data_IF_567542244211
#
_entry.id   IF_567542244211
#
_cell.length_a   1.000
_cell.length_b   1.000
_cell.length_c   1.000
_cell.angle_alpha   90.00
_cell.angle_beta   90.00
_cell.angle_gamma   90.00
#
_symmetry.space_group_name_H-M   'P 1'
#
loop_
_entity.id
_entity.type
_entity.pdbx_description
1 polymer ?
#
# COMPACT_ATOMS: atom_id res chain seq x y z
N UNK A 1 40.69 40.77 -26.32
CA UNK A 1 40.21 40.74 -25.39
C UNK A 1 38.70 40.45 -24.95
N UNK A 2 38.03 40.56 -26.23
CA UNK A 2 36.33 39.96 -26.35
C UNK A 2 36.32 38.80 -25.64
N UNK A 3 37.12 37.53 -26.03
CA UNK A 3 36.93 35.87 -25.96
C UNK A 3 37.14 35.34 -24.27
N UNK A 4 37.36 36.26 -23.89
CA UNK A 4 37.72 35.79 -22.19
C UNK A 4 36.50 36.08 -21.60
N UNK A 5 35.98 37.30 -21.91
CA UNK A 5 34.78 37.36 -21.17
C UNK A 5 33.70 36.72 -21.59
N UNK A 6 32.95 36.45 -22.63
CA UNK A 6 32.15 35.73 -23.12
C UNK A 6 32.54 34.41 -22.28
N UNK A 7 33.56 33.36 -22.44
CA UNK A 7 33.52 32.17 -21.47
C UNK A 7 33.35 32.36 -20.40
N UNK A 8 33.88 33.11 -19.72
CA UNK A 8 33.05 33.22 -18.35
C UNK A 8 31.59 33.23 -17.68
N UNK A 9 31.49 34.05 -18.96
CA UNK A 9 29.51 34.83 -19.01
C UNK A 9 28.91 33.19 -18.83
N UNK A 10 29.22 32.65 -19.69
CA UNK A 10 28.54 30.94 -20.03
C UNK A 10 29.03 29.84 -19.13
N UNK A 11 30.44 30.09 -18.44
CA UNK A 11 30.33 29.36 -17.30
C UNK A 11 29.46 29.77 -15.82
N UNK A 12 29.40 30.91 -15.71
CA UNK A 12 28.38 31.61 -14.43
C UNK A 12 27.20 31.21 -14.95
N UNK A 13 26.46 31.77 -15.85
CA UNK A 13 24.92 31.46 -16.84
C UNK A 13 24.65 29.96 -16.44
N UNK A 14 25.87 28.97 -16.94
CA UNK A 14 25.54 27.59 -16.51
C UNK A 14 25.64 26.70 -14.91
N UNK A 15 26.08 27.95 -14.42
CA UNK A 15 26.45 27.14 -12.85
C UNK A 15 24.96 28.03 -12.30
N UNK A 16 24.45 28.97 -12.70
CA UNK A 16 23.06 29.45 -12.15
C UNK A 16 21.95 28.60 -12.46
N UNK A 17 22.19 27.88 -14.18
CA UNK A 17 21.17 27.27 -14.28
C UNK A 17 20.85 26.32 -13.79
N UNK A 18 22.31 25.43 -12.95
CA UNK A 18 22.38 23.80 -12.42
C UNK A 18 21.81 24.05 -11.10
N UNK A 19 22.41 25.22 -10.37
CA UNK A 19 22.18 25.47 -8.97
C UNK A 19 20.28 26.26 -9.42
N UNK A 20 19.45 26.11 -9.57
CA UNK A 20 18.04 26.59 -9.51
C UNK A 20 17.56 24.80 -9.97
N UNK A 21 18.25 24.29 -11.22
CA UNK A 21 17.91 22.84 -11.67
C UNK A 21 17.88 21.86 -10.42
N UNK A 22 18.71 22.18 -9.30
CA UNK A 22 19.31 21.12 -8.51
C UNK A 22 18.20 21.70 -7.23
N UNK A 23 18.26 22.84 -6.93
CA UNK A 23 16.65 23.01 -6.00
C UNK A 23 15.47 23.14 -6.55
N UNK A 24 14.97 22.65 -7.49
CA UNK A 24 13.75 22.30 -7.98
C UNK A 24 13.63 21.06 -7.90
N UNK A 25 14.80 19.98 -8.00
CA UNK A 25 14.88 18.80 -8.16
C UNK A 25 14.60 18.11 -6.57
N UNK A 26 15.44 18.90 -6.12
CA UNK A 26 15.38 18.87 -4.44
C UNK A 26 13.81 19.16 -3.41
N UNK A 27 13.14 19.80 -4.54
CA UNK A 27 12.40 20.29 -3.53
C UNK A 27 10.85 19.25 -4.34
N UNK A 28 10.95 19.26 -5.62
CA UNK A 28 9.56 18.10 -6.16
C UNK A 28 10.09 16.97 -5.59
N UNK A 29 11.46 16.12 -4.95
CA UNK A 29 11.66 15.08 -4.48
C UNK A 29 11.00 15.08 -2.69
N UNK A 30 10.88 15.81 -2.01
CA UNK A 30 10.89 16.13 -0.86
C UNK A 30 9.61 16.74 -0.61
N UNK A 31 8.95 17.71 -1.34
CA UNK A 31 7.72 18.00 -1.72
C UNK A 31 6.56 17.38 -2.26
N UNK A 32 6.88 16.03 -2.78
CA UNK A 32 5.68 15.52 -3.83
C UNK A 32 6.20 13.98 -3.89
N UNK A 33 7.42 13.59 -4.21
CA UNK A 33 7.82 12.19 -4.25
C UNK A 33 7.84 11.68 -2.70
N UNK A 34 8.04 12.15 -1.89
CA UNK A 34 8.61 10.98 -0.72
C UNK A 34 7.28 11.05 0.07
N UNK A 35 5.79 12.40 0.04
CA UNK A 35 4.74 12.00 0.37
C UNK A 35 4.18 11.26 -0.25
N UNK A 36 4.05 10.72 -1.65
CA UNK A 36 3.40 9.92 -2.63
C UNK A 36 3.97 8.78 -2.62
N UNK A 37 5.02 8.48 -2.08
CA UNK A 37 5.46 7.61 -1.48
C UNK A 37 5.10 6.68 -0.17
N UNK A 38 4.94 7.42 0.40
CA UNK A 38 4.23 7.37 2.60
C UNK A 38 2.96 6.94 2.11
N UNK A 39 1.88 7.86 1.43
CA UNK A 39 1.13 7.75 1.12
C UNK A 39 0.82 6.27 0.78
N UNK A 40 1.04 5.78 -0.88
CA UNK A 40 1.00 4.71 -1.43
C UNK A 40 1.35 3.11 -0.65
N UNK A 41 2.46 3.41 0.57
CA UNK A 41 2.80 2.57 1.35
C UNK A 41 1.75 2.54 2.31
N UNK A 42 1.67 3.49 2.76
CA UNK A 42 -0.15 3.36 3.71
C UNK A 42 -1.16 2.06 3.05
N UNK A 43 -1.73 3.04 1.88
CA UNK A 43 -2.58 2.33 1.21
C UNK A 43 -2.52 0.48 0.53
N UNK A 44 -1.31 0.50 0.60
CA UNK A 44 -0.68 -0.99 0.28
C UNK A 44 -0.97 -1.47 2.06
N UNK A 45 -0.74 -1.20 2.70
CA UNK A 45 -0.32 -1.62 4.30
C UNK A 45 -1.53 -2.21 4.36
N UNK A 46 -2.64 -0.86 4.79
CA UNK A 46 -4.13 -1.26 4.61
C UNK A 46 -4.61 -2.05 3.88
N UNK A 47 -4.36 -2.07 2.70
CA UNK A 47 -4.43 -3.62 1.27
C UNK A 47 -4.52 -4.83 2.07
N UNK A 48 -2.82 -4.59 2.33
CA UNK A 48 -2.61 -6.37 3.04
C UNK A 48 -3.62 -6.60 4.37
N UNK A 49 -3.35 -5.45 5.11
CA UNK A 49 -4.53 -5.98 6.91
C UNK A 49 -5.67 -6.62 6.46
N UNK A 50 -6.40 -5.67 5.24
CA UNK A 50 -7.74 -5.91 5.10
C UNK A 50 -7.85 -7.51 4.64
N UNK A 51 -6.65 -7.63 3.25
CA UNK A 51 -6.92 -9.06 2.93
C UNK A 51 -6.63 -10.15 3.75
N UNK A 52 -6.01 -10.16 4.83
CA UNK A 52 -5.52 -10.95 6.06
C UNK A 52 -6.85 -11.13 6.58
N UNK A 53 -7.69 -9.84 7.05
CA UNK A 53 -8.60 -9.89 7.87
C UNK A 53 -9.25 -10.88 6.65
N UNK A 54 -10.22 -11.00 5.77
CA UNK A 54 -11.44 -11.42 5.07
C UNK A 54 -10.48 -12.83 4.72
N UNK A 55 -8.83 -13.41 4.48
CA UNK A 55 -8.53 -14.72 4.54
C UNK A 55 -8.96 -15.09 5.99
N UNK A 56 -8.72 -14.79 7.25
CA UNK A 56 -9.12 -15.30 8.57
C UNK A 56 -10.60 -15.33 8.64
N UNK A 57 -11.58 -14.99 8.20
CA UNK A 57 -12.74 -14.84 7.77
C UNK A 57 -13.34 -16.21 7.33
N UNK A 58 -12.67 -16.07 6.19
CA UNK A 58 -13.12 -17.20 5.20
C UNK A 58 -12.80 -18.46 5.78
N UNK A 59 -11.31 -18.61 6.15
CA UNK A 59 -11.16 -19.68 7.08
C UNK A 59 -12.22 -20.08 8.44
N UNK A 60 -12.32 -19.15 9.15
CA UNK A 60 -13.15 -19.50 10.00
C UNK A 60 -14.58 -19.76 9.51
N UNK A 61 -15.08 -19.53 8.81
CA UNK A 61 -16.52 -20.16 7.65
C UNK A 61 -16.35 -21.34 7.60
N UNK A 62 -15.38 -21.69 7.21
CA UNK A 62 -14.70 -23.24 6.93
C UNK A 62 -14.74 -24.06 8.15
N UNK A 63 -14.83 -24.12 9.30
CA UNK A 63 -14.99 -24.11 10.39
C UNK A 63 -16.32 -24.84 10.66
N UNK A 64 -16.82 -23.72 10.59
CA UNK A 64 -18.61 -23.95 10.41
C UNK A 64 -19.17 -24.44 9.38
N UNK A 65 -18.23 -25.09 8.66
CA UNK A 65 -19.10 -26.16 7.52
C UNK A 65 -19.42 -27.28 7.61
N UNK A 66 -20.49 -27.60 7.64
CA UNK A 66 -21.30 -28.52 7.79
C UNK A 66 -21.10 -30.25 7.19
N UNK A 67 -19.91 -30.21 6.98
CA UNK A 67 -18.98 -31.84 6.83
C UNK A 67 -18.82 -32.43 8.24
N UNK A 68 -19.23 -33.79 7.76
CA UNK A 68 -18.74 -35.05 9.01
C UNK A 68 -17.52 -34.48 10.25
N UNK A 69 -16.81 -33.71 9.75
CA UNK A 69 -15.24 -33.23 10.54
C UNK A 69 -15.63 -31.63 11.14
N UNK A 70 -16.70 -31.33 11.45
CA UNK A 70 -17.16 -29.64 11.93
C UNK A 70 -16.77 -30.27 13.54
N UNK A 71 -15.89 -29.04 14.23
CA UNK A 71 -15.22 -29.67 15.65
C UNK A 71 -16.35 -28.90 16.19
N UNK A 72 -17.07 -27.81 16.41
CA UNK A 72 -18.01 -27.26 16.80
C UNK A 72 -19.20 -27.53 16.46
N UNK A 73 -20.47 -27.50 17.17
CA UNK A 73 -22.11 -28.05 17.33
C UNK A 73 -22.78 -26.83 17.43
N UNK A 74 -24.15 -26.81 17.79
CA UNK A 74 -24.86 -26.05 18.07
C UNK A 74 -25.00 -26.55 19.48
N UNK A 75 -25.41 -25.31 20.42
CA UNK A 75 -25.00 -25.56 22.03
C UNK A 75 -23.55 -25.88 22.27
N UNK A 76 -22.77 -26.00 21.73
CA UNK A 76 -21.25 -25.81 22.30
C UNK A 76 -20.73 -24.27 22.89
N UNK A 77 -20.45 -24.63 23.97
CA UNK A 77 -19.96 -23.44 24.27
C UNK A 77 -18.58 -22.68 24.20
N UNK A 78 -18.39 -21.82 23.53
CA UNK A 78 -17.37 -20.99 22.78
C UNK A 78 -17.05 -19.46 23.65
N UNK A 79 -15.93 -19.40 23.98
CA UNK A 79 -15.17 -17.96 24.32
C UNK A 79 -15.38 -16.91 23.17
N UNK A 80 -15.97 -15.95 23.75
CA UNK A 80 -16.44 -14.77 22.52
C UNK A 80 -15.44 -13.75 23.37
N UNK A 81 -14.56 -13.02 22.12
CA UNK A 81 -14.03 -11.88 22.76
C UNK A 81 -14.50 -10.65 22.52
N UNK A 82 -14.87 -10.09 23.78
CA UNK A 82 -15.77 -8.75 24.09
C UNK A 82 -15.15 -7.68 24.21
N UNK A 83 -13.67 -7.40 24.14
CA UNK A 83 -12.71 -6.41 23.93
C UNK A 83 -11.99 -6.45 24.94
N UNK A 84 -10.67 -5.49 24.86
CA UNK A 84 -9.87 -5.03 25.94
C UNK A 84 -9.34 -6.58 26.46
N UNK A 85 -9.00 -7.41 26.07
CA UNK A 85 -8.31 -8.72 26.17
C UNK A 85 -9.07 -9.29 27.57
N UNK A 86 -10.71 -9.13 27.00
CA UNK A 86 -11.67 -10.05 28.37
C UNK A 86 -12.15 -11.27 26.99
N UNK A 87 -12.26 -11.99 27.56
CA UNK A 87 -13.40 -13.31 26.95
C UNK A 87 -14.70 -13.67 27.49
N UNK A 88 -15.18 -14.12 27.40
CA UNK A 88 -16.65 -14.39 27.68
C UNK A 88 -17.22 -16.16 26.84
N UNK A 89 -17.91 -16.78 28.17
CA UNK A 89 -18.35 -17.85 27.74
C UNK A 89 -20.02 -17.32 26.96
N UNK A 90 -19.77 -18.17 25.95
CA UNK A 90 -21.09 -17.94 25.42
C UNK A 90 -21.86 -19.04 24.39
N UNK A 91 -23.15 -19.62 24.24
CA UNK A 91 -23.57 -20.48 23.90
C UNK A 91 -23.93 -20.21 22.67
N UNK A 92 -23.02 -21.23 21.33
CA UNK A 92 -23.56 -21.34 20.24
C UNK A 92 -25.20 -21.91 19.60
N UNK A 93 -26.03 -20.57 19.28
CA UNK A 93 -26.90 -20.93 18.92
C UNK A 93 -27.51 -21.38 17.60
N UNK A 94 -27.01 -20.85 16.66
CA UNK A 94 -26.88 -20.44 15.25
C UNK A 94 -25.56 -20.19 14.52
N UNK A 95 -25.31 -21.42 13.55
CA UNK A 95 -23.98 -20.49 12.90
C UNK A 95 -24.29 -20.86 11.18
N UNK A 96 -25.30 -21.41 10.30
CA UNK A 96 -25.86 -21.80 9.19
C UNK A 96 -25.86 -20.01 8.70
N UNK A 97 -26.17 -19.27 9.10
CA UNK A 97 -26.43 -17.83 8.39
C UNK A 97 -25.47 -16.94 9.28
N UNK A 98 -24.31 -16.73 9.59
CA UNK A 98 -23.47 -15.51 9.10
C UNK A 98 -24.66 -14.52 8.62
N UNK A 99 -24.09 -13.02 9.66
CA UNK A 99 -24.34 -12.13 9.15
C UNK A 99 -23.55 -11.23 8.58
N UNK A 100 -23.07 -10.80 7.63
CA UNK A 100 -22.01 -10.19 7.05
C UNK A 100 -21.88 -8.60 7.06
N UNK A 101 -20.95 -7.99 7.25
CA UNK A 101 -21.20 -6.43 6.55
C UNK A 101 -20.82 -6.56 5.26
N UNK A 102 -21.76 -5.61 4.29
CA UNK A 102 -21.64 -5.40 2.82
C UNK A 102 -20.37 -4.44 2.67
N UNK A 103 -19.98 -3.45 3.37
CA UNK A 103 -18.99 -2.35 3.77
C UNK A 103 -20.10 -0.96 2.72
N UNK A 104 -20.93 -1.24 2.95
CA UNK A 104 -22.12 -0.04 2.73
C UNK A 104 -22.40 0.80 4.17
N UNK A 105 -22.07 1.40 4.38
CA UNK A 105 -21.67 1.98 5.30
C UNK A 105 -22.22 1.06 6.95
N UNK A 106 -23.68 0.82 7.30
CA UNK A 106 -24.42 0.16 8.07
C UNK A 106 -25.50 -0.88 7.44
N UNK A 107 -24.75 -1.19 6.43
CA UNK A 107 -25.78 -2.58 5.50
C UNK A 107 -25.22 -3.86 5.94
N UNK A 108 -25.77 -4.72 6.62
CA UNK A 108 -25.55 -5.98 6.83
C UNK A 108 -26.48 -6.66 5.86
N UNK A 109 -26.35 -8.15 5.25
CA UNK A 109 -26.78 -9.34 5.00
C UNK A 109 -26.68 -10.31 5.81
N UNK A 110 -27.67 -11.30 6.09
CA UNK A 110 -27.50 -12.64 6.41
C UNK A 110 -27.35 -13.64 5.48
N UNK A 111 -26.62 -14.31 5.14
CA UNK A 111 -26.26 -15.15 4.12
C UNK A 111 -25.94 -16.54 4.63
N UNK A 112 -26.72 -17.53 3.72
CA UNK A 112 -25.73 -18.92 4.26
C UNK A 112 -24.20 -18.79 3.93
N UNK A 113 -23.74 -20.17 5.06
CA UNK A 113 -22.61 -20.07 4.56
C UNK A 113 -21.90 -20.19 3.33
N UNK A 114 -22.70 -20.88 2.28
CA UNK A 114 -22.05 -20.84 1.15
C UNK A 114 -22.26 -19.44 0.23
N UNK A 115 -22.75 -18.47 0.56
CA UNK A 115 -23.04 -17.27 -0.24
C UNK A 115 -21.79 -16.47 0.17
N UNK A 116 -22.37 -16.55 2.03
CA UNK A 116 -20.66 -15.87 2.61
C UNK A 116 -19.52 -16.14 2.18
N UNK A 117 -18.81 -16.80 1.76
CA UNK A 117 -17.61 -17.72 1.16
C UNK A 117 -17.85 -17.18 -0.11
N UNK A 118 -18.76 -17.29 -1.32
CA UNK A 118 -18.52 -16.45 -2.42
C UNK A 118 -18.59 -15.20 -2.11
N UNK A 119 -19.35 -14.45 -1.85
CA UNK A 119 -18.98 -13.26 -1.29
C UNK A 119 -17.28 -12.74 -0.71
N UNK A 120 -17.08 -13.75 0.26
CA UNK A 120 -15.66 -12.92 0.81
C UNK A 120 -14.78 -13.57 -0.12
N UNK A 121 -14.97 -14.44 -0.84
CA UNK A 121 -13.55 -14.89 -1.89
C UNK A 121 -13.86 -13.60 -3.24
N UNK A 122 -14.97 -13.25 -3.58
CA UNK A 122 -14.96 -12.44 -4.76
C UNK A 122 -14.61 -11.20 -4.15
N UNK A 123 -14.85 -10.83 -2.95
CA UNK A 123 -14.18 -9.54 -1.92
C UNK A 123 -12.34 -9.72 -2.20
N UNK A 124 -11.93 -10.82 -1.75
CA UNK A 124 -10.61 -11.28 -1.52
C UNK A 124 -9.88 -10.56 -3.01
N UNK A 125 -10.50 -11.33 -4.18
CA UNK A 125 -10.11 -11.06 -5.24
C UNK A 125 -9.98 -9.74 -6.11
N UNK A 126 -10.73 -8.86 -5.52
CA UNK A 126 -10.66 -7.42 -5.91
C UNK A 126 -10.34 -6.79 -4.85
N UNK A 127 -9.75 -7.14 -3.49
CA UNK A 127 -8.91 -7.00 -2.81
C UNK A 127 -7.08 -6.75 -3.50
N UNK A 128 -7.19 -8.02 -3.92
CA UNK A 128 -5.60 -8.67 -4.30
C UNK A 128 -5.58 -7.78 -5.49
N UNK A 129 -6.53 -7.85 -6.46
CA UNK A 129 -6.61 -6.63 -7.81
C UNK A 129 -5.99 -5.74 -7.30
N UNK A 130 -6.47 -5.37 -6.18
CA UNK A 130 -6.26 -3.33 -5.59
C UNK A 130 -4.74 -3.34 -5.46
N UNK A 131 -4.26 -4.45 -4.76
CA UNK A 131 -3.20 -4.18 -3.99
C UNK A 131 -1.78 -4.39 -5.03
N UNK A 132 -2.29 -5.62 -5.86
CA UNK A 132 -0.95 -5.88 -7.10
C UNK A 132 -1.08 -4.48 -7.90
N UNK A 133 -2.13 -3.62 -8.12
CA UNK A 133 -2.33 -2.23 -8.56
C UNK A 133 -1.28 -1.42 -7.91
N UNK A 134 -1.07 -1.37 -6.13
CA UNK A 134 -0.42 -0.63 -5.48
C UNK A 134 0.88 -0.89 -5.53
N UNK A 135 1.28 -1.96 -5.42
CA UNK A 135 2.34 -2.59 -6.01
C UNK A 135 3.24 -1.86 -6.92
N UNK A 136 2.32 -1.94 -8.18
CA UNK A 136 2.80 -1.32 -9.76
C UNK A 136 3.06 0.19 -9.61
N UNK A 137 2.12 0.87 -8.63
CA UNK A 137 2.32 1.94 -8.26
C UNK A 137 3.36 2.63 -7.50
N UNK A 138 3.81 1.70 -6.56
CA UNK A 138 4.70 1.81 -4.89
C UNK A 138 6.27 1.86 -6.03
N UNK A 139 6.36 0.72 -6.99
CA UNK A 139 7.27 0.71 -8.07
C UNK A 139 7.70 1.85 -8.94
N UNK A 140 6.92 2.11 -9.44
CA UNK A 140 6.85 3.64 -10.51
C UNK A 140 7.22 4.53 -9.31
N UNK A 141 6.54 5.07 -8.55
CA UNK A 141 7.09 5.99 -7.31
C UNK A 141 8.68 5.98 -7.39
N UNK A 142 8.74 4.61 -6.29
CA UNK A 142 10.68 4.46 -6.72
C UNK A 142 11.62 4.46 -7.35
N UNK A 143 11.13 4.17 -8.56
CA UNK A 143 11.65 4.32 -9.98
C UNK A 143 11.66 6.02 -10.51
N UNK A 144 10.97 6.57 -9.79
CA UNK A 144 11.06 8.00 -10.15
C UNK A 144 12.02 8.69 -9.24
N UNK A 145 11.80 8.53 -7.78
CA UNK A 145 13.05 8.81 -6.68
C UNK A 145 14.03 8.42 -6.87
N UNK A 146 14.58 7.64 -7.39
CA UNK A 146 16.02 6.87 -8.21
C UNK A 146 16.25 7.28 -9.08
N UNK A 147 16.07 8.04 -10.06
CA UNK A 147 15.60 8.74 -11.39
C UNK A 147 16.16 10.04 -10.79
N UNK A 148 15.37 10.59 -9.96
CA UNK A 148 15.33 12.47 -9.70
C UNK A 148 16.75 12.32 -8.97
N UNK A 149 17.36 11.38 -7.86
CA UNK A 149 18.07 11.30 -7.21
C UNK A 149 19.66 11.29 -8.19
N UNK A 150 19.37 9.89 -9.01
CA UNK A 150 20.75 10.13 -10.46
C UNK A 150 20.75 11.21 -10.62
N UNK A 151 19.41 12.17 -11.27
CA UNK A 151 19.81 13.17 -11.74
C UNK A 151 20.36 14.48 -10.46
N UNK A 152 19.88 14.76 -9.36
CA UNK A 152 20.53 15.79 -8.58
C UNK A 152 22.16 15.12 -8.26
N UNK A 153 22.28 13.97 -8.07
CA UNK A 153 24.16 13.50 -8.34
C UNK A 153 24.60 14.02 -9.49
N UNK A 154 23.93 13.99 -10.50
CA UNK A 154 24.71 14.26 -11.95
C UNK A 154 24.78 15.95 -11.54
N UNK A 155 24.01 16.45 -11.41
CA UNK A 155 23.84 17.85 -11.64
C UNK A 155 25.03 18.69 -10.43
N UNK A 156 24.42 17.86 -9.34
CA UNK A 156 25.54 18.44 -7.91
C UNK A 156 27.43 18.34 -8.39
N UNK A 157 28.10 17.24 -9.34
CA UNK A 157 28.78 16.91 -9.32
C UNK A 157 29.32 18.29 -10.84
N UNK A 158 28.52 18.13 -11.55
CA UNK A 158 28.94 19.17 -12.82
C UNK A 158 28.44 20.35 -11.86
N UNK A 159 27.84 21.07 -11.22
CA UNK A 159 28.04 22.08 -10.71
C UNK A 159 28.96 22.69 -10.09
N UNK A 160 29.64 21.68 -9.34
CA UNK A 160 30.97 21.88 -8.75
C UNK A 160 32.47 21.50 -9.19
N UNK A 161 32.23 21.14 -10.86
CA UNK A 161 32.82 21.29 -12.08
C UNK A 161 33.50 19.91 -12.37
N UNK A 162 32.72 19.20 -12.01
CA UNK A 162 33.41 17.57 -12.39
C UNK A 162 32.51 16.79 -13.82
N UNK A 163 33.34 16.17 -14.38
CA UNK A 163 32.35 15.24 -15.46
C UNK A 163 31.26 14.54 -15.07
N UNK A 164 30.36 14.42 -16.35
CA UNK A 164 29.22 13.10 -15.52
C UNK A 164 30.24 12.11 -15.75
N UNK A 165 29.95 11.04 -14.74
CA UNK A 165 30.51 9.29 -15.22
C UNK A 165 28.93 8.90 -15.04
N UNK A 166 28.89 8.61 -16.26
CA UNK A 166 27.88 7.20 -16.41
C UNK A 166 28.44 5.85 -15.80
N UNK A 167 28.08 5.70 -14.22
CA UNK A 167 28.04 4.80 -13.43
C UNK A 167 27.00 3.55 -14.47
N UNK A 168 27.31 2.74 -15.40
CA UNK A 168 26.71 1.60 -15.81
C UNK A 168 26.31 0.56 -14.56
#
# INVERSE_FOLDING_TARGET
MERINSANELDEATKVETAEALTKSRQFLTTRLLPDLDRANREHQSLVAQIDEYKKLRDALRLFDNNATSKVKVGDTVLADVGSGVAVETKLIEYEKPIISLGLANFYAQLTNREARAFITKKLDLLETKRDRAIDKLAQIEAHIHLTSTSITQLDNLHRGGSIVDDI
#
